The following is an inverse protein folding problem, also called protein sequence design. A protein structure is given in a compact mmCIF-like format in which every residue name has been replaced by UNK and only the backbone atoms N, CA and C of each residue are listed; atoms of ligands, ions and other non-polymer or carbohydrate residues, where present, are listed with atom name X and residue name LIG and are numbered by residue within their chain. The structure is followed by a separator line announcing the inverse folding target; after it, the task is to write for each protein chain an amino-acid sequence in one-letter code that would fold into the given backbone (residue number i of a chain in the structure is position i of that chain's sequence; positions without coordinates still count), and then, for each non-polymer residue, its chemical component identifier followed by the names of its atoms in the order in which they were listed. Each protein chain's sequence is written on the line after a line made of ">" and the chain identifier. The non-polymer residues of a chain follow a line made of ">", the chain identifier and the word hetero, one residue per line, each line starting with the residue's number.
data_IF_439271416828
#
_entry.id   IF_439271416828
#
_cell.length_a   1.000
_cell.length_b   1.000
_cell.length_c   1.000
_cell.angle_alpha   90.00
_cell.angle_beta   90.00
_cell.angle_gamma   90.00
#
_symmetry.space_group_name_H-M   'P 1'
#
loop_
_entity.id
_entity.type
_entity.pdbx_description
1 polymer ?
#
# COMPACT_ATOMS: atom_id res chain seq x y z
N UNK A 1 -22.26 51.33 -33.82
CA UNK A 1 -21.76 51.33 -31.72
C UNK A 1 -22.04 50.12 -31.35
N UNK A 2 -20.92 50.10 -31.38
CA UNK A 2 -20.55 49.34 -29.09
C UNK A 2 -21.27 47.95 -28.87
N UNK A 3 -20.77 47.23 -28.40
CA UNK A 3 -18.77 47.17 -27.59
C UNK A 3 -18.69 45.68 -27.52
N UNK A 4 -17.58 45.47 -27.63
CA UNK A 4 -16.95 44.09 -27.16
C UNK A 4 -16.81 44.34 -25.53
N UNK A 5 -17.08 43.68 -24.90
CA UNK A 5 -16.65 43.43 -23.19
C UNK A 5 -15.74 42.10 -23.06
N UNK A 6 -14.82 42.35 -23.71
CA UNK A 6 -13.85 41.34 -23.41
C UNK A 6 -13.87 40.91 -21.68
N UNK A 7 -14.16 39.89 -21.96
CA UNK A 7 -14.20 39.26 -20.06
C UNK A 7 -12.44 38.83 -20.14
N UNK A 8 -11.82 39.46 -19.44
CA UNK A 8 -10.34 39.40 -19.32
C UNK A 8 -10.02 38.78 -17.76
N UNK A 9 -10.13 37.95 -17.53
CA UNK A 9 -9.18 37.20 -16.57
C UNK A 9 -9.77 36.86 -15.12
N UNK A 10 -10.43 35.97 -14.79
CA UNK A 10 -10.27 35.06 -14.09
C UNK A 10 -8.93 34.29 -13.69
N UNK A 11 -8.15 34.31 -14.84
CA UNK A 11 -7.06 32.90 -14.79
C UNK A 11 -5.52 33.77 -14.20
N UNK A 12 -5.84 34.95 -13.79
CA UNK A 12 -4.32 35.71 -13.15
C UNK A 12 -4.27 35.33 -11.98
N UNK A 13 -5.19 35.37 -11.14
CA UNK A 13 -5.31 35.83 -9.90
C UNK A 13 -4.38 34.74 -8.94
N UNK A 14 -4.15 33.93 -9.44
CA UNK A 14 -3.28 32.75 -8.89
C UNK A 14 -1.28 32.94 -9.06
N UNK A 15 -1.13 33.71 -10.33
CA UNK A 15 0.29 34.32 -10.11
C UNK A 15 0.64 34.12 -8.47
N UNK A 16 0.75 32.78 -7.66
CA UNK A 16 1.62 33.58 -6.10
C UNK A 16 3.12 33.98 -6.29
N UNK A 17 3.21 35.40 -6.02
CA UNK A 17 3.49 36.36 -5.51
C UNK A 17 4.98 35.46 -4.62
N UNK A 18 5.78 35.65 -4.81
CA UNK A 18 6.57 35.03 -4.26
C UNK A 18 6.65 35.86 -3.03
N UNK A 19 6.37 35.50 -1.51
CA UNK A 19 6.74 36.35 -0.81
C UNK A 19 7.80 36.69 0.13
N UNK A 20 8.32 38.14 -0.26
CA UNK A 20 9.92 38.48 0.23
C UNK A 20 10.13 37.78 1.66
N UNK A 21 11.23 37.03 1.61
CA UNK A 21 11.82 36.56 2.94
C UNK A 21 11.95 37.31 4.10
N UNK A 22 10.88 36.92 5.01
CA UNK A 22 11.10 37.54 6.44
C UNK A 22 12.32 37.15 7.33
N UNK A 23 13.10 38.09 8.06
CA UNK A 23 14.18 37.61 8.39
C UNK A 23 14.65 36.19 9.15
N UNK A 24 13.34 35.56 9.67
CA UNK A 24 13.29 34.12 10.41
C UNK A 24 12.83 32.89 9.30
N UNK A 25 12.85 33.59 8.16
CA UNK A 25 12.65 32.16 7.17
C UNK A 25 13.83 31.47 6.58
N UNK A 26 14.17 29.97 6.78
CA UNK A 26 15.52 29.79 6.09
C UNK A 26 15.10 28.97 4.79
N UNK A 27 15.96 29.65 3.95
CA UNK A 27 15.36 28.70 1.99
C UNK A 27 16.22 27.69 1.95
N UNK A 28 15.88 26.33 1.97
CA UNK A 28 16.78 25.43 1.59
C UNK A 28 16.66 24.71 0.09
N UNK A 29 17.44 25.12 -0.74
CA UNK A 29 16.38 23.99 -2.03
C UNK A 29 16.44 22.79 -2.26
N UNK A 30 15.15 22.38 -2.91
CA UNK A 30 15.36 20.64 -2.67
C UNK A 30 16.37 20.08 -3.46
N UNK A 31 16.57 18.87 -2.74
CA UNK A 31 17.47 17.96 -3.46
C UNK A 31 16.86 17.16 -4.84
N UNK A 32 17.60 16.63 -5.87
CA UNK A 32 16.92 16.33 -6.91
C UNK A 32 16.08 15.34 -6.81
N UNK A 33 16.54 14.32 -6.06
CA UNK A 33 15.94 13.35 -5.51
C UNK A 33 14.28 13.59 -4.93
N UNK A 34 14.48 14.79 -4.04
CA UNK A 34 13.06 15.07 -3.39
C UNK A 34 12.25 15.86 -4.38
N UNK A 35 12.92 16.62 -5.71
CA UNK A 35 12.13 17.13 -6.39
C UNK A 35 11.57 15.98 -7.18
N UNK A 36 12.16 15.06 -7.55
CA UNK A 36 11.74 14.07 -8.44
C UNK A 36 10.19 12.93 -7.87
N UNK A 37 10.68 12.68 -6.24
CA UNK A 37 9.47 12.32 -5.26
C UNK A 37 8.36 13.42 -5.37
N UNK A 38 8.48 14.32 -5.43
CA UNK A 38 7.40 15.20 -4.91
C UNK A 38 6.89 15.16 -6.47
N UNK A 39 7.24 15.49 -7.94
CA UNK A 39 6.78 15.65 -8.82
C UNK A 39 5.95 13.77 -9.53
N UNK A 40 6.43 12.89 -9.11
CA UNK A 40 5.69 11.89 -9.05
C UNK A 40 4.40 11.81 -8.79
N UNK A 41 4.36 11.92 -6.98
CA UNK A 41 3.70 12.08 -5.86
C UNK A 41 2.24 12.71 -6.47
N UNK A 42 2.63 13.89 -6.69
CA UNK A 42 1.64 14.72 -7.62
C UNK A 42 0.91 14.61 -9.28
N UNK A 43 1.77 13.75 -9.88
CA UNK A 43 1.56 13.12 -11.15
C UNK A 43 0.23 12.28 -10.87
N UNK A 44 0.95 11.32 -9.71
CA UNK A 44 0.35 10.06 -9.40
C UNK A 44 -1.59 10.19 -8.82
N UNK A 45 -1.42 11.61 -8.12
CA UNK A 45 -2.62 12.07 -7.36
C UNK A 45 -3.70 12.49 -8.86
N UNK A 46 -3.29 13.41 -10.13
CA UNK A 46 -3.50 14.01 -10.91
C UNK A 46 -3.98 13.01 -11.77
N UNK A 47 -3.18 11.84 -11.95
CA UNK A 47 -3.59 10.95 -13.30
C UNK A 47 -4.83 9.87 -12.83
N UNK A 48 -5.15 9.82 -11.33
CA UNK A 48 -6.08 8.77 -11.19
C UNK A 48 -6.80 9.48 -9.98
N UNK A 49 -8.36 8.98 -10.48
CA UNK A 49 -9.35 9.02 -9.62
C UNK A 49 -9.62 8.45 -8.34
N UNK A 50 -8.29 8.97 -7.51
CA UNK A 50 -8.27 8.39 -6.45
C UNK A 50 -9.36 8.02 -5.38
N UNK A 51 -9.84 7.06 -4.82
CA UNK A 51 -10.41 6.81 -3.69
C UNK A 51 -10.05 6.09 -2.54
N UNK A 52 -10.15 6.36 -1.42
CA UNK A 52 -9.78 4.78 -0.50
C UNK A 52 -11.60 4.30 0.64
N UNK A 53 -11.31 2.96 0.56
CA UNK A 53 -12.14 2.90 1.68
C UNK A 53 -11.32 1.89 2.95
N UNK A 54 -12.07 1.79 3.80
CA UNK A 54 -11.53 0.93 4.82
C UNK A 54 -11.92 0.01 5.84
N UNK A 55 -11.26 -1.03 6.34
CA UNK A 55 -12.40 -2.12 7.35
C UNK A 55 -11.05 -2.20 8.49
N UNK A 56 -11.54 -2.87 9.54
CA UNK A 56 -10.83 -3.05 11.06
C UNK A 56 -11.37 -4.35 10.59
N UNK A 57 -9.59 -4.65 10.87
CA UNK A 57 -9.10 -6.72 11.32
C UNK A 57 -8.85 -6.42 12.54
N UNK A 58 -9.49 -8.36 13.51
CA UNK A 58 -8.82 -8.49 14.39
C UNK A 58 -7.59 -9.47 14.09
N UNK A 59 -6.67 -9.24 14.82
CA UNK A 59 -5.52 -9.94 14.21
C UNK A 59 -5.05 -10.97 15.51
N UNK A 60 -6.12 -11.14 16.39
CA UNK A 60 -5.98 -12.75 17.27
C UNK A 60 -5.37 -13.50 16.78
N UNK A 61 -6.12 -14.27 15.74
CA UNK A 61 -5.46 -15.55 14.99
C UNK A 61 -4.49 -15.68 14.51
N UNK A 62 -3.66 -14.23 13.67
CA UNK A 62 -2.52 -14.20 13.35
C UNK A 62 -0.88 -14.62 14.45
N UNK A 63 -1.82 -13.12 15.04
CA UNK A 63 -0.54 -13.55 16.92
C UNK A 63 -0.79 -14.59 17.42
N UNK A 64 -2.08 -15.47 17.31
CA UNK A 64 -1.67 -16.70 18.28
C UNK A 64 -1.11 -17.57 17.41
N UNK A 65 -1.10 -17.82 16.02
CA UNK A 65 -1.09 -18.58 15.28
C UNK A 65 1.02 -18.07 15.09
N UNK A 66 1.26 -16.92 14.74
CA UNK A 66 2.59 -16.99 15.31
C UNK A 66 3.25 -16.80 16.33
N UNK A 67 2.70 -17.35 17.29
CA UNK A 67 3.07 -17.43 18.79
C UNK A 67 3.64 -18.41 18.98
N UNK A 68 2.55 -19.62 18.38
CA UNK A 68 2.62 -20.99 18.25
C UNK A 68 3.71 -21.58 17.46
N UNK A 69 3.80 -21.29 16.22
CA UNK A 69 4.60 -21.44 15.34
C UNK A 69 5.94 -21.01 14.90
N UNK A 70 6.11 -19.51 15.80
CA UNK A 70 7.76 -18.70 15.31
C UNK A 70 8.96 -19.57 15.59
N UNK A 71 9.53 -20.53 17.03
CA UNK A 71 10.59 -21.38 16.88
C UNK A 71 10.66 -22.15 16.15
N UNK A 72 9.73 -22.99 15.39
CA UNK A 72 9.59 -24.37 14.40
C UNK A 72 10.11 -23.42 13.36
N UNK A 73 9.04 -22.65 13.19
CA UNK A 73 9.40 -21.93 11.77
C UNK A 73 10.46 -21.55 11.55
N UNK A 74 11.19 -20.56 12.16
CA UNK A 74 12.62 -19.88 12.46
C UNK A 74 13.72 -21.33 12.74
N UNK A 75 13.73 -22.75 13.40
CA UNK A 75 14.72 -23.37 13.18
C UNK A 75 14.29 -24.24 12.03
N UNK A 76 13.69 -24.26 11.09
CA UNK A 76 12.94 -25.12 9.98
C UNK A 76 13.53 -24.26 8.71
N UNK A 77 13.44 -22.87 8.29
CA UNK A 77 13.45 -22.12 7.53
C UNK A 77 14.67 -20.89 7.69
N UNK A 78 15.47 -20.81 8.83
CA UNK A 78 16.19 -19.68 8.68
C UNK A 78 15.74 -17.79 8.96
N UNK A 79 14.78 -18.39 8.91
CA UNK A 79 13.60 -16.98 9.22
C UNK A 79 12.77 -17.01 10.06
N UNK A 80 12.46 -15.42 10.54
CA UNK A 80 11.57 -15.32 11.62
C UNK A 80 9.62 -15.33 10.93
N UNK A 81 8.94 -15.63 11.59
CA UNK A 81 7.49 -15.62 11.05
C UNK A 81 7.12 -14.35 11.09
N UNK A 82 7.09 -13.31 9.79
CA UNK A 82 6.68 -11.89 10.30
C UNK A 82 5.10 -12.14 10.08
N UNK A 83 4.61 -11.01 9.87
CA UNK A 83 2.78 -10.82 9.55
C UNK A 83 2.96 -10.12 7.84
N UNK A 84 4.03 -9.93 7.36
CA UNK A 84 4.26 -10.03 5.80
C UNK A 84 3.80 -10.96 5.26
N UNK A 85 4.40 -11.65 5.60
CA UNK A 85 4.13 -13.21 4.48
C UNK A 85 2.12 -13.39 4.56
N UNK A 86 1.66 -13.04 5.69
CA UNK A 86 0.12 -13.27 5.89
C UNK A 86 -0.38 -12.42 4.85
N UNK A 87 -0.56 -11.04 5.30
CA UNK A 87 -0.41 -9.94 4.22
C UNK A 87 0.20 -10.28 2.82
N UNK A 88 0.77 -10.75 2.36
CA UNK A 88 0.89 -10.82 1.01
C UNK A 88 0.10 -11.73 0.36
N UNK A 89 0.02 -13.08 0.80
CA UNK A 89 -0.96 -14.38 0.88
C UNK A 89 -2.25 -13.65 0.79
N UNK A 90 -2.62 -13.19 1.75
CA UNK A 90 -3.93 -12.65 1.33
C UNK A 90 -4.35 -11.34 0.43
N UNK A 91 -3.24 -10.80 -0.01
CA UNK A 91 -3.39 -10.16 -1.00
C UNK A 91 -3.34 -10.36 -2.37
N UNK A 92 -2.84 -11.95 -2.55
CA UNK A 92 -2.31 -12.52 -3.88
C UNK A 92 -4.05 -12.97 -3.94
N UNK A 93 -4.11 -13.70 -3.04
CA UNK A 93 -5.50 -14.82 -3.26
C UNK A 93 -6.81 -13.44 -3.79
N UNK A 94 -6.76 -12.45 -3.16
CA UNK A 94 -7.72 -11.25 -2.69
C UNK A 94 -7.75 -10.92 -4.63
N UNK A 95 -6.74 -10.61 -4.85
CA UNK A 95 -6.14 -10.20 -6.38
C UNK A 95 -6.57 -11.57 -7.24
N UNK A 96 -6.52 -12.53 -6.81
CA UNK A 96 -6.92 -13.76 -7.71
C UNK A 96 -8.63 -13.48 -8.18
N UNK A 97 -9.53 -13.42 -7.09
CA UNK A 97 -10.60 -13.22 -6.71
C UNK A 97 -11.67 -12.04 -7.34
N UNK A 98 -10.51 -10.66 -7.15
CA UNK A 98 -10.92 -9.70 -7.99
C UNK A 98 -9.98 -8.95 -8.74
N UNK A 99 -9.61 -9.46 -10.18
CA UNK A 99 -8.59 -9.05 -10.78
C UNK A 99 -8.49 -7.82 -11.21
N UNK A 100 -9.59 -7.27 -11.47
CA UNK A 100 -9.80 -5.45 -12.08
C UNK A 100 -8.50 -4.75 -10.94
N UNK A 101 -8.58 -5.51 -9.30
CA UNK A 101 -7.91 -4.70 -8.89
C UNK A 101 -6.22 -5.14 -8.97
N UNK A 102 -5.64 -5.83 -10.28
CA UNK A 102 -4.57 -5.99 -10.02
C UNK A 102 -4.58 -5.65 -11.90
N UNK A 103 -5.12 -4.99 -12.16
CA UNK A 103 -5.58 -4.34 -13.23
C UNK A 103 -4.32 -2.35 -13.51
N UNK A 104 -4.39 -2.71 -14.74
CA UNK A 104 -3.68 -0.86 -14.98
C UNK A 104 -4.05 -0.36 -15.71
N UNK A 105 -4.38 0.87 -16.50
CA UNK A 105 -4.92 1.69 -17.64
C UNK A 105 -3.45 1.78 -18.17
N UNK A 106 -3.68 1.80 -19.41
CA UNK A 106 -2.47 1.65 -20.55
C UNK A 106 -3.50 2.21 -22.00
N UNK A 107 -3.68 3.80 -22.19
CA UNK A 107 -4.16 4.33 -22.97
C UNK A 107 -5.67 4.31 -22.78
N UNK A 108 -6.46 3.88 -23.31
CA UNK A 108 -7.92 3.58 -23.38
C UNK A 108 -8.19 1.60 -23.10
N UNK A 109 -7.19 1.35 -22.71
CA UNK A 109 -7.53 -0.39 -22.37
C UNK A 109 -7.25 -0.25 -21.14
N UNK A 110 -8.33 -1.45 -20.32
CA UNK A 110 -7.47 -1.95 -18.86
C UNK A 110 -6.78 -3.59 -19.44
N UNK A 111 -5.70 -3.42 -18.82
CA UNK A 111 -4.70 -4.73 -18.75
C UNK A 111 -4.44 -5.63 -17.71
N UNK A 112 -5.21 -6.22 -17.31
CA UNK A 112 -5.31 -7.47 -16.49
C UNK A 112 -4.20 -8.06 -16.72
N UNK A 113 -3.26 -7.82 -14.91
CA UNK A 113 -2.15 -8.80 -14.69
C UNK A 113 -2.36 -10.35 -14.58
N UNK A 114 -2.32 -11.46 -15.23
CA UNK A 114 -2.32 -12.74 -14.66
C UNK A 114 -0.97 -12.78 -13.91
N UNK A 115 -0.48 -12.17 -13.07
CA UNK A 115 0.56 -12.55 -12.32
C UNK A 115 1.09 -11.61 -11.28
N UNK A 116 1.67 -12.09 -10.29
CA UNK A 116 1.47 -10.92 -8.63
C UNK A 116 2.28 -10.89 -7.99
N UNK A 117 3.17 -9.68 -9.00
CA UNK A 117 4.34 -9.02 -8.23
C UNK A 117 4.18 -8.02 -6.89
N UNK A 118 4.24 -8.32 -5.92
CA UNK A 118 4.03 -7.20 -4.67
C UNK A 118 5.04 -6.74 -4.66
N UNK A 119 4.88 -5.13 -4.84
CA UNK A 119 5.57 -3.96 -4.11
C UNK A 119 5.21 -3.83 -2.72
N UNK A 120 6.65 -4.11 -1.80
CA UNK A 120 6.58 -3.86 -0.28
C UNK A 120 7.09 -2.01 -0.10
N UNK A 121 6.43 -1.56 0.53
CA UNK A 121 6.90 -0.05 0.73
C UNK A 121 8.28 -0.24 1.97
N UNK A 122 9.45 -0.21 1.84
CA UNK A 122 10.60 0.52 2.70
C UNK A 122 10.54 1.57 2.71
N UNK A 123 10.92 2.11 4.58
CA UNK A 123 11.28 3.91 4.52
C UNK A 123 13.19 3.69 4.76
N UNK A 124 13.26 4.14 4.13
CA UNK A 124 15.07 4.78 4.12
C UNK A 124 15.10 5.73 4.32
N UNK A 125 16.79 6.01 5.19
CA UNK A 125 16.96 7.48 5.49
C UNK A 125 16.64 8.75 4.37
N UNK A 126 17.05 7.75 2.92
CA UNK A 126 16.48 8.73 1.82
C UNK A 126 15.38 9.12 1.21
N UNK A 127 14.37 8.40 1.87
CA UNK A 127 12.91 8.75 1.77
C UNK A 127 12.21 6.64 1.86
N UNK A 128 11.26 6.72 1.08
CA UNK A 128 10.22 5.65 0.54
C UNK A 128 10.91 5.14 -0.56
N UNK A 129 11.17 3.46 -0.59
CA UNK A 129 11.26 2.50 -1.63
C UNK A 129 10.68 1.89 -1.31
N UNK A 130 10.24 1.28 -2.78
CA UNK A 130 8.95 -0.13 -3.19
C UNK A 130 9.30 -1.08 -3.82
N UNK A 131 10.47 -1.56 -3.51
CA UNK A 131 11.38 -3.28 -4.00
C UNK A 131 9.78 -4.12 -4.08
N UNK A 132 10.24 -5.12 -4.98
CA UNK A 132 9.20 -5.59 -5.60
C UNK A 132 9.33 -7.23 -5.49
N UNK A 133 8.64 -7.76 -4.50
CA UNK A 133 8.68 -9.42 -3.98
C UNK A 133 8.08 -9.55 -5.47
N UNK A 134 8.39 -10.86 -6.35
CA UNK A 134 8.17 -11.24 -8.01
C UNK A 134 7.32 -12.36 -7.39
N UNK A 135 6.18 -12.54 -8.44
CA UNK A 135 5.71 -14.43 -8.51
C UNK A 135 5.21 -14.67 -6.81
N UNK A 136 4.40 -13.76 -6.34
CA UNK A 136 4.37 -13.93 -5.31
C UNK A 136 3.19 -15.05 -4.56
N UNK A 137 2.46 -15.40 -6.00
CA UNK A 137 1.70 -16.49 -5.96
C UNK A 137 2.27 -17.70 -5.56
N UNK A 138 3.88 -18.18 -5.86
CA UNK A 138 4.74 -19.17 -6.23
C UNK A 138 5.01 -19.10 -5.08
N UNK A 139 5.00 -18.35 -4.08
CA UNK A 139 6.56 -18.43 -2.83
C UNK A 139 5.77 -19.06 -1.50
N UNK A 140 6.42 -19.77 -1.00
CA UNK A 140 5.77 -20.41 0.16
C UNK A 140 6.05 -19.00 1.20
N UNK A 141 5.49 -19.16 2.98
CA UNK A 141 5.40 -18.26 3.54
C UNK A 141 6.99 -17.57 3.87
N UNK A 142 7.85 -18.69 4.10
CA UNK A 142 9.28 -18.63 4.16
C UNK A 142 9.81 -17.82 3.28
N UNK A 143 9.76 -18.23 2.13
CA UNK A 143 10.03 -17.42 1.08
C UNK A 143 9.88 -16.16 0.61
N UNK A 144 8.73 -15.87 0.95
CA UNK A 144 8.16 -14.17 0.86
C UNK A 144 8.85 -13.31 2.69
N UNK A 145 8.76 -14.03 3.50
CA UNK A 145 9.66 -13.33 4.65
C UNK A 145 11.10 -13.02 3.96
N UNK A 146 12.12 -13.88 3.55
CA UNK A 146 13.33 -14.36 3.37
C UNK A 146 13.52 -12.89 2.26
N UNK A 147 12.38 -13.11 1.19
CA UNK A 147 12.47 -12.13 -0.07
C UNK A 147 12.61 -10.30 0.60
N UNK A 148 11.55 -10.21 1.41
CA UNK A 148 10.98 -9.02 1.94
C UNK A 148 12.52 -8.35 2.75
N UNK A 149 12.86 -9.48 3.59
CA UNK A 149 14.13 -8.63 4.29
C UNK A 149 15.43 -9.04 3.61
N UNK A 150 15.89 -9.94 2.84
CA UNK A 150 17.19 -8.75 1.81
C UNK A 150 16.25 -8.24 0.67
N UNK A 151 15.75 -8.06 0.27
CA UNK A 151 14.60 -6.25 -0.13
C UNK A 151 15.16 -5.77 0.68
N UNK A 152 14.68 -5.36 1.85
CA UNK A 152 14.84 -4.53 2.82
C UNK A 152 16.26 -3.67 3.57
N UNK A 153 17.26 -5.15 3.04
CA UNK A 153 18.53 -4.52 3.42
C UNK A 153 19.53 -3.95 2.45
N UNK A 154 18.52 -4.36 1.26
CA UNK A 154 18.85 -3.80 -0.46
C UNK A 154 18.54 -2.22 0.01
N UNK A 155 17.43 -2.02 0.41
CA UNK A 155 16.81 -0.95 0.29
C UNK A 155 17.57 -0.12 1.26
N UNK A 156 17.71 -0.43 2.20
CA UNK A 156 18.53 0.66 3.58
C UNK A 156 20.10 1.03 3.36
N UNK A 157 20.97 -0.06 2.72
CA UNK A 157 21.95 -0.11 1.99
C UNK A 157 22.09 0.72 0.75
N UNK A 158 21.40 1.23 0.11
CA UNK A 158 21.35 1.95 -1.21
C UNK A 158 21.66 0.64 -2.34
N UNK A 159 21.60 -0.56 -2.31
CA UNK A 159 22.06 -1.61 -3.39
C UNK A 159 20.79 -2.09 -3.86
N UNK A 160 19.55 -1.43 -3.93
CA UNK A 160 18.43 -1.85 -4.84
C UNK A 160 18.70 -1.70 -6.40
N UNK A 161 18.34 -3.17 -7.10
CA UNK A 161 18.53 -2.59 -8.67
C UNK A 161 17.45 -2.07 -9.16
N UNK A 162 17.37 -1.33 -10.71
CA UNK A 162 16.00 -0.80 -10.52
C UNK A 162 15.02 -2.06 -11.11
N UNK A 163 15.94 -3.35 -11.59
CA UNK A 163 14.79 -4.06 -11.98
C UNK A 163 13.99 -4.78 -10.77
N UNK A 164 14.25 -3.99 -9.28
CA UNK A 164 14.02 -4.84 -8.11
C UNK A 164 12.94 -3.68 -7.87
N UNK A 165 12.74 -2.66 -8.39
CA UNK A 165 11.99 -1.45 -8.32
C UNK A 165 10.54 -1.43 -9.35
N UNK A 166 10.63 -1.86 -9.96
CA UNK A 166 9.88 -2.24 -11.44
C UNK A 166 8.84 -3.35 -11.66
N UNK A 167 8.22 -3.02 -12.47
CA UNK A 167 7.20 -4.82 -12.77
C UNK A 167 6.02 -5.03 -11.43
N UNK A 168 5.86 -4.03 -10.37
CA UNK A 168 5.08 -4.24 -9.23
C UNK A 168 3.77 -4.44 -9.90
N UNK A 169 2.82 -4.94 -9.77
CA UNK A 169 1.13 -4.98 -9.85
C UNK A 169 -0.01 -4.82 -9.03
N UNK A 170 0.57 -4.55 -7.52
CA UNK A 170 -0.17 -4.10 -6.56
C UNK A 170 0.92 -3.89 -4.94
N UNK A 171 1.05 -2.60 -4.50
CA UNK A 171 1.81 -2.41 -3.31
C UNK A 171 1.03 -2.77 -2.10
N UNK A 172 2.25 -2.86 -0.91
CA UNK A 172 1.40 -3.40 0.56
C UNK A 172 2.25 -2.20 1.19
N UNK A 173 1.93 -1.09 1.90
CA UNK A 173 2.73 0.31 3.00
C UNK A 173 2.08 -0.42 4.11
N UNK A 174 3.31 -0.16 5.13
CA UNK A 174 3.00 -0.48 6.79
C UNK A 174 2.80 1.14 7.71
N UNK A 175 1.98 1.89 7.42
CA UNK A 175 2.60 2.93 8.52
C UNK A 175 2.40 2.77 10.11
N UNK A 176 2.04 1.45 10.58
CA UNK A 176 1.62 1.21 11.67
C UNK A 176 2.91 1.38 12.44
N UNK A 177 4.24 0.81 12.11
CA UNK A 177 5.34 0.84 12.57
C UNK A 177 6.12 2.35 12.79
N UNK A 178 5.18 3.33 12.45
CA UNK A 178 5.20 4.60 12.89
C UNK A 178 4.27 5.37 13.77
N UNK A 179 3.31 4.49 14.21
CA UNK A 179 1.92 4.13 14.86
C UNK A 179 0.53 5.77 14.21
N UNK A 180 0.94 5.15 12.80
CA UNK A 180 -0.59 5.84 11.74
C UNK A 180 -1.81 4.65 12.17
N UNK A 181 -2.82 5.65 12.64
CA UNK A 181 -4.07 4.34 12.75
C UNK A 181 -4.77 4.37 11.86
N UNK A 182 -5.00 5.56 10.53
CA UNK A 182 -5.72 6.07 9.35
C UNK A 182 -5.00 6.71 8.64
N UNK A 183 -4.57 6.41 7.22
CA UNK A 183 -3.65 6.94 6.19
C UNK A 183 -4.80 6.54 4.79
N UNK A 184 -4.74 7.38 3.63
CA UNK A 184 -5.23 7.32 2.42
C UNK A 184 -3.69 6.89 1.61
N UNK A 185 -3.40 5.90 1.30
CA UNK A 185 -1.98 5.87 0.70
C UNK A 185 -2.32 6.14 -0.49
N UNK A 186 -1.00 6.79 -1.46
CA UNK A 186 -1.18 7.51 -3.08
C UNK A 186 -0.71 6.06 -3.58
N UNK A 187 -1.12 5.78 -4.58
CA UNK A 187 -0.59 4.90 -5.78
C UNK A 187 0.37 4.71 -5.88
N UNK A 188 0.76 3.80 -6.43
CA UNK A 188 2.37 3.76 -7.20
C UNK A 188 1.89 3.46 -8.61
N UNK A 189 2.26 4.46 -9.48
CA UNK A 189 1.70 3.80 -10.83
C UNK A 189 2.56 3.23 -11.62
N UNK A 190 2.26 2.54 -12.64
CA UNK A 190 0.76 2.27 -13.23
C UNK A 190 -0.38 1.30 -12.82
N UNK A 191 0.17 1.10 -11.42
CA UNK A 191 -0.88 0.63 -10.15
C UNK A 191 -2.13 0.84 -9.93
N UNK A 192 -3.58 0.06 -9.83
CA UNK A 192 -4.46 0.79 -9.77
C UNK A 192 -5.28 0.47 -8.24
N UNK A 193 -3.95 -0.16 -7.29
CA UNK A 193 -4.28 -0.48 -5.95
C UNK A 193 -3.17 -0.45 -4.89
N UNK A 194 -3.32 0.33 -3.82
CA UNK A 194 -2.50 0.05 -2.96
C UNK A 194 -3.26 -0.24 -1.71
N UNK A 195 -2.70 -1.40 -0.84
CA UNK A 195 -3.09 -1.71 0.81
C UNK A 195 -2.34 -0.76 1.97
N UNK A 196 -3.14 0.01 2.70
CA UNK A 196 -1.93 0.51 3.68
C UNK A 196 -2.57 -0.37 4.86
N UNK A 197 -1.18 -0.46 5.85
CA UNK A 197 -1.50 -1.46 7.14
C UNK A 197 -1.24 -0.27 7.90
N UNK A 198 -1.37 -0.37 9.38
CA UNK A 198 -1.60 0.50 10.40
C UNK A 198 -1.20 -0.07 11.75
N UNK A 199 -1.03 0.60 12.61
CA UNK A 199 -1.10 0.31 14.08
C UNK A 199 -2.07 -0.81 14.81
N UNK A 200 -1.59 -2.40 15.31
CA UNK A 200 -2.35 -3.24 15.87
C UNK A 200 -2.82 -2.58 17.72
N UNK A 201 -3.59 -1.82 17.80
CA UNK A 201 -4.19 -1.12 18.99
C UNK A 201 -5.09 -2.19 19.45
N UNK A 202 -5.48 -2.62 21.14
CA UNK A 202 -5.96 -3.12 21.76
C UNK A 202 -7.08 -2.18 21.82
N UNK A 203 -8.49 -3.11 21.37
CA UNK A 203 -9.89 -2.48 21.31
C UNK A 203 -11.11 -2.94 22.20
N UNK A 204 -12.33 -2.45 22.79
CA UNK A 204 -13.28 -2.70 22.94
C UNK A 204 -13.90 -3.02 22.00
N UNK A 205 -14.46 -4.63 21.59
CA UNK A 205 -14.67 -4.79 20.20
C UNK A 205 -16.22 -5.55 20.84
N UNK A 206 -17.56 -5.94 19.77
CA UNK A 206 -18.43 -6.72 20.53
C UNK A 206 -18.38 -8.16 19.54
N UNK A 207 -17.99 -9.39 20.47
CA UNK A 207 -17.75 -10.15 19.51
C UNK A 207 -19.05 -11.35 20.47
N UNK A 208 -19.63 -12.20 19.28
CA UNK A 208 -20.87 -12.82 19.95
C UNK A 208 -21.70 -12.46 21.09
N UNK A 209 -21.71 -10.82 21.08
CA UNK A 209 -22.63 -9.98 22.04
C UNK A 209 -22.09 -9.38 23.47
N UNK A 210 -20.28 -10.07 23.15
CA UNK A 210 -20.05 -9.53 24.66
C UNK A 210 -18.87 -8.86 24.20
N UNK A 211 -19.02 -7.71 25.72
CA UNK A 211 -17.64 -6.90 25.06
C UNK A 211 -16.08 -7.96 25.11
N UNK A 212 -14.98 -7.59 24.42
CA UNK A 212 -13.86 -8.26 24.31
C UNK A 212 -12.90 -6.96 23.75
N UNK A 213 -11.93 -7.48 24.50
CA UNK A 213 -10.21 -6.51 24.27
C UNK A 213 -9.79 -7.29 22.93
N UNK A 214 -9.41 -6.94 21.86
CA UNK A 214 -8.89 -7.32 20.87
C UNK A 214 -7.50 -6.20 20.07
N UNK A 215 -7.15 -6.95 19.43
CA UNK A 215 -5.88 -6.73 18.95
C UNK A 215 -6.09 -6.14 17.20
N UNK A 216 -7.08 -4.84 17.36
CA UNK A 216 -7.46 -4.43 16.13
C UNK A 216 -6.79 -3.60 15.35
N UNK A 217 -5.88 -3.74 13.85
CA UNK A 217 -5.72 -3.09 12.52
C UNK A 217 -6.67 -2.83 11.74
N UNK A 218 -6.42 -1.42 11.18
CA UNK A 218 -7.12 -0.61 10.57
C UNK A 218 -6.61 -0.83 8.91
N UNK A 219 -6.92 -1.14 7.77
CA UNK A 219 -6.45 -1.54 6.85
C UNK A 219 -7.23 -0.32 5.21
N UNK A 220 -6.59 -0.02 5.02
CA UNK A 220 -6.82 1.01 4.09
C UNK A 220 -6.37 0.40 2.52
N UNK A 221 -7.98 0.34 1.33
CA UNK A 221 -7.59 0.20 -0.07
C UNK A 221 -7.90 1.31 -0.42
N UNK A 222 -6.19 2.02 -1.03
CA UNK A 222 -6.86 3.16 -2.61
C UNK A 222 -6.73 2.65 -3.35
N UNK A 223 -7.52 2.85 -4.25
CA UNK A 223 -7.78 2.67 -5.34
C UNK A 223 -8.04 3.78 -6.44
N UNK A 224 -8.05 3.41 -8.28
CA UNK A 224 -7.91 4.33 -9.29
C UNK A 224 -9.60 4.03 -9.54
N UNK A 225 -10.41 5.03 -9.30
CA UNK A 225 -12.08 4.46 -9.13
C UNK A 225 -12.72 4.68 -10.85
N UNK A 226 -11.75 5.20 -11.89
CA UNK A 226 -11.71 4.81 -13.17
C UNK A 226 -12.22 3.11 -13.82
N UNK A 227 -11.36 2.50 -12.63
CA UNK A 227 -11.39 0.88 -13.29
C UNK A 227 -11.76 0.12 -12.61
N UNK A 228 -11.44 0.88 -11.07
CA UNK A 228 -12.25 0.06 -10.01
C UNK A 228 -13.20 0.58 -8.76
N UNK A 229 -14.50 0.04 -9.28
CA UNK A 229 -15.86 0.55 -8.71
C UNK A 229 -15.39 -0.20 -6.82
N UNK A 230 -16.79 1.00 -6.72
CA UNK A 230 -16.99 1.03 -4.88
C UNK A 230 -17.39 -0.98 -4.29
N UNK A 231 -18.13 -1.51 -5.25
CA UNK A 231 -18.32 -2.92 -4.76
C UNK A 231 -16.66 -3.86 -5.07
N UNK A 232 -16.31 -3.78 -6.02
CA UNK A 232 -14.92 -4.38 -6.10
C UNK A 232 -14.08 -4.49 -5.08
N UNK A 233 -13.73 -3.01 -4.72
CA UNK A 233 -12.71 -2.54 -4.03
C UNK A 233 -13.02 -3.10 -2.45
N UNK A 234 -14.72 -2.76 -1.81
CA UNK A 234 -15.00 -3.21 -0.58
C UNK A 234 -15.15 -4.98 -0.64
N UNK A 235 -15.39 -5.42 -1.21
CA UNK A 235 -14.81 -7.18 -1.36
C UNK A 235 -13.62 -7.64 -1.59
N UNK A 236 -13.01 -7.01 -2.55
CA UNK A 236 -11.75 -7.20 -2.56
C UNK A 236 -11.12 -7.03 -0.65
N UNK A 237 -11.14 -5.15 -0.18
CA UNK A 237 -10.92 -5.48 1.06
C UNK A 237 -11.52 -6.55 2.37
N UNK A 238 -12.99 -6.70 1.80
CA UNK A 238 -13.60 -8.13 3.02
C UNK A 238 -12.92 -9.02 2.50
N UNK A 239 -12.81 -9.34 1.47
CA UNK A 239 -11.86 -11.01 1.50
C UNK A 239 -10.23 -10.67 2.12
N UNK A 240 -9.33 -9.89 1.75
CA UNK A 240 -8.52 -9.67 2.85
C UNK A 240 -8.70 -9.44 4.36
N UNK A 241 -9.36 -9.21 4.84
CA UNK A 241 -9.98 -8.87 6.21
C UNK A 241 -10.36 -10.64 6.71
N UNK A 242 -10.89 -11.37 5.44
CA UNK A 242 -11.49 -12.98 6.11
C UNK A 242 -9.99 -14.43 6.00
N UNK A 243 -9.11 -14.05 5.20
CA UNK A 243 -8.29 -14.50 4.73
C UNK A 243 -7.25 -14.05 6.27
N UNK A 244 -7.00 -12.85 7.12
CA UNK A 244 -6.23 -12.79 8.33
C UNK A 244 -6.88 -12.80 9.13
N UNK A 245 -8.19 -12.75 9.22
CA UNK A 245 -9.25 -13.31 10.62
C UNK A 245 -9.11 -14.89 10.78
N UNK A 246 -8.89 -15.48 9.71
CA UNK A 246 -8.95 -17.21 9.82
C UNK A 246 -8.06 -17.63 8.74
N UNK A 247 -6.62 -17.43 9.07
CA UNK A 247 -5.45 -17.93 8.02
C UNK A 247 -5.28 -19.63 7.82
N UNK A 248 -6.31 -19.85 8.45
CA UNK A 248 -6.67 -21.25 7.98
C UNK A 248 -7.28 -21.30 6.15
N UNK A 249 -8.04 -20.35 6.20
CA UNK A 249 -8.56 -20.42 4.16
C UNK A 249 -7.27 -20.06 3.73
N UNK A 250 -6.22 -19.92 3.88
CA UNK A 250 -5.46 -19.39 2.84
C UNK A 250 -4.13 -20.83 2.42
N UNK A 251 -4.79 -22.30 3.36
CA UNK A 251 -4.13 -22.96 3.55
C UNK A 251 -4.97 -24.38 2.48
N UNK A 252 -6.25 -23.53 2.61
CA UNK A 252 -7.50 -24.78 2.28
C UNK A 252 -7.93 -23.85 0.86
N UNK A 253 -7.64 -23.03 0.33
CA UNK A 253 -7.82 -22.20 -0.90
C UNK A 253 -9.45 -21.89 -0.94
N UNK A 254 -9.79 -21.80 0.00
CA UNK A 254 -11.23 -21.37 0.65
C UNK A 254 -11.57 -19.72 0.24
#
# INVERSE_FOLDING_TARGET
>A
IRDSSTSSGLGDVYKRQARAAKGDEERVKMTRLRSTIAKRLKEAQNNAAMLTTFNEIDMSRIIEMRAEYKDGFQKKYGVKLGFMSFFVRSCVEALKSFPIVNAEIQQDEIVYKNYYNIGVAVGTEKGLVVPVVRDADELSFADIEKQIIALGEKAKTGQLSIEELQGGTFTITNGGIYGSMLSTPILNPPQSGVLGMHNIVQRAVVVEGKVEVRPIMYLALSYDHRIIDGKDAVSFLVRVKEYLEDPRRLFLNL
#
